data_IF_869963764600
#
_entry.id   IF_869963764600
#
_cell.length_a   1.000
_cell.length_b   1.000
_cell.length_c   1.000
_cell.angle_alpha   90.00
_cell.angle_beta   90.00
_cell.angle_gamma   90.00
#
_symmetry.space_group_name_H-M   'P 1'
#
loop_
_entity.id
_entity.type
_entity.pdbx_description
1 polymer ?
#
# COMPACT_ATOMS: atom_id res chain seq x y z
N UNK A 1 -23.00 16.13 -29.33
CA UNK A 1 -21.72 16.03 -29.10
C UNK A 1 -21.78 14.66 -28.50
N UNK A 2 -20.72 13.97 -29.59
CA UNK A 2 -20.80 12.60 -29.00
C UNK A 2 -19.46 12.07 -27.75
N UNK A 3 -20.27 11.85 -26.43
CA UNK A 3 -19.93 11.76 -25.40
C UNK A 3 -19.30 10.11 -25.35
N UNK A 4 -17.76 10.39 -25.55
CA UNK A 4 -17.49 8.87 -25.90
C UNK A 4 -17.61 8.61 -24.54
N UNK A 5 -17.97 7.55 -24.02
CA UNK A 5 -18.34 6.84 -22.88
C UNK A 5 -17.00 5.97 -22.25
N UNK A 6 -16.50 6.52 -21.51
CA UNK A 6 -14.85 5.67 -21.27
C UNK A 6 -15.03 4.16 -20.56
N UNK A 7 -15.10 3.41 -21.58
CA UNK A 7 -14.74 2.13 -20.87
C UNK A 7 -14.06 1.60 -19.85
N UNK A 8 -14.15 1.23 -19.11
CA UNK A 8 -13.52 0.64 -17.90
C UNK A 8 -13.02 -0.76 -18.51
N UNK A 9 -11.91 -1.13 -18.65
CA UNK A 9 -11.84 -2.95 -18.49
C UNK A 9 -11.51 -3.34 -17.08
N UNK A 10 -12.33 -4.11 -16.58
CA UNK A 10 -12.57 -5.26 -15.63
C UNK A 10 -12.29 -6.36 -15.83
N UNK A 11 -11.62 -7.33 -14.79
CA UNK A 11 -11.54 -8.66 -15.11
C UNK A 11 -11.51 -9.57 -13.74
N UNK A 12 -12.67 -10.73 -14.04
CA UNK A 12 -12.80 -11.42 -13.33
C UNK A 12 -11.55 -12.13 -12.66
N UNK A 13 -10.94 -12.35 -11.27
CA UNK A 13 -9.63 -12.46 -10.68
C UNK A 13 -10.28 -13.45 -10.04
N UNK A 14 -11.12 -14.22 -9.78
CA UNK A 14 -11.54 -15.24 -9.18
C UNK A 14 -11.60 -16.65 -9.69
N UNK A 15 -11.83 -17.56 -9.21
CA UNK A 15 -12.06 -18.87 -10.37
C UNK A 15 -13.82 -19.57 -10.24
N UNK A 16 -14.56 -18.54 -9.73
CA UNK A 16 -16.16 -18.65 -9.82
C UNK A 16 -16.76 -17.63 -10.81
N UNK A 17 -17.77 -18.15 -11.55
CA UNK A 17 -18.83 -17.22 -11.93
C UNK A 17 -19.22 -15.68 -11.63
N UNK A 18 -18.42 -14.47 -11.63
CA UNK A 18 -19.21 -12.78 -10.82
C UNK A 18 -20.65 -12.78 -11.51
N UNK A 19 -21.99 -12.73 -10.52
CA UNK A 19 -22.66 -12.10 -10.92
C UNK A 19 -22.76 -10.47 -11.02
N UNK A 20 -23.56 -9.74 -11.79
CA UNK A 20 -23.56 -8.08 -11.57
C UNK A 20 -24.39 -7.86 -11.95
N UNK A 21 -25.39 -7.52 -11.09
CA UNK A 21 -26.50 -6.73 -11.57
C UNK A 21 -26.38 -5.38 -11.38
N UNK A 22 -26.70 -4.25 -12.35
CA UNK A 22 -26.58 -2.82 -12.75
C UNK A 22 -28.03 -1.74 -11.85
N UNK A 23 -27.47 -0.74 -12.13
CA UNK A 23 -28.03 -0.23 -11.41
C UNK A 23 -29.35 0.63 -11.74
N UNK A 24 -30.16 -0.18 -13.36
CA UNK A 24 -31.00 -0.21 -13.92
C UNK A 24 -32.10 -1.67 -13.08
N UNK A 25 -31.48 -2.51 -12.59
CA UNK A 25 -32.02 -3.52 -11.44
C UNK A 25 -32.93 -4.97 -13.05
N UNK A 26 -32.49 -4.29 -13.90
CA UNK A 26 -32.84 -4.89 -15.29
C UNK A 26 -31.59 -5.61 -16.05
N UNK A 27 -30.44 -5.21 -16.41
CA UNK A 27 -29.53 -5.39 -16.40
C UNK A 27 -28.52 -6.48 -15.76
N UNK A 28 -28.53 -7.46 -16.00
CA UNK A 28 -27.29 -8.44 -15.15
C UNK A 28 -26.05 -9.04 -16.18
N UNK A 29 -25.12 -9.72 -15.54
CA UNK A 29 -23.89 -9.79 -16.39
C UNK A 29 -23.70 -10.75 -15.49
N UNK A 30 -22.86 -11.67 -16.42
CA UNK A 30 -22.22 -13.35 -15.47
C UNK A 30 -21.01 -13.03 -15.95
N UNK A 31 -19.47 -12.63 -14.99
CA UNK A 31 -18.52 -12.52 -15.85
C UNK A 31 -17.79 -13.89 -15.44
N UNK A 32 -17.10 -14.65 -16.71
CA UNK A 32 -16.50 -15.69 -16.21
C UNK A 32 -15.33 -15.65 -15.38
N UNK A 33 -14.52 -16.59 -14.98
CA UNK A 33 -13.21 -16.59 -14.27
C UNK A 33 -11.85 -16.10 -15.30
N UNK A 34 -11.34 -15.51 -15.19
CA UNK A 34 -10.39 -14.88 -16.06
C UNK A 34 -10.51 -14.05 -17.07
N UNK A 35 -11.91 -14.14 -17.37
CA UNK A 35 -12.41 -12.99 -18.28
C UNK A 35 -12.50 -11.05 -18.02
N UNK A 36 -12.02 -10.65 -18.93
CA UNK A 36 -12.39 -9.30 -19.18
C UNK A 36 -13.50 -8.56 -19.85
N UNK A 37 -13.93 -7.34 -19.29
CA UNK A 37 -15.27 -6.93 -19.64
C UNK A 37 -14.82 -5.67 -19.25
N UNK A 38 -15.34 -5.05 -20.17
CA UNK A 38 -15.44 -3.57 -20.71
C UNK A 38 -17.08 -2.71 -19.92
N UNK A 39 -16.77 -1.93 -18.86
CA UNK A 39 -17.78 -1.72 -17.95
C UNK A 39 -17.64 -0.22 -18.49
N UNK A 40 -19.26 0.80 -18.16
CA UNK A 40 -18.99 2.21 -18.35
C UNK A 40 -18.90 3.10 -16.63
N UNK A 41 -18.40 3.81 -16.82
CA UNK A 41 -17.91 4.27 -15.31
C UNK A 41 -18.93 4.56 -14.92
N UNK A 42 -20.21 5.13 -15.05
CA UNK A 42 -21.61 5.08 -14.19
C UNK A 42 -21.90 3.81 -13.72
N UNK A 43 -22.07 2.77 -14.49
CA UNK A 43 -22.10 1.45 -14.14
C UNK A 43 -21.04 0.67 -12.72
N UNK A 44 -19.80 1.19 -12.97
CA UNK A 44 -19.01 1.16 -12.01
C UNK A 44 -18.56 1.79 -10.68
N UNK A 45 -19.18 2.81 -10.79
CA UNK A 45 -19.06 3.64 -9.58
C UNK A 45 -20.27 3.12 -8.71
N UNK A 46 -21.21 2.45 -9.23
CA UNK A 46 -22.80 1.70 -8.79
C UNK A 46 -22.14 0.69 -8.12
N UNK A 47 -21.45 0.06 -8.81
CA UNK A 47 -21.27 -1.13 -8.34
C UNK A 47 -20.15 -1.16 -7.46
N UNK A 48 -19.07 -0.42 -7.21
CA UNK A 48 -18.63 0.26 -5.87
C UNK A 48 -19.29 0.92 -4.90
N UNK A 49 -20.03 1.23 -5.49
CA UNK A 49 -21.02 2.28 -3.87
C UNK A 49 -22.27 1.11 -3.62
N UNK A 50 -22.57 -0.43 -3.99
CA UNK A 50 -23.52 -1.24 -3.36
C UNK A 50 -23.18 -2.41 -3.25
N UNK A 51 -21.50 -2.68 -4.44
CA UNK A 51 -21.08 -4.08 -3.95
C UNK A 51 -19.96 -4.07 -3.44
N UNK A 52 -19.24 -5.57 -2.54
CA UNK A 52 -18.65 -5.46 -2.35
C UNK A 52 -17.24 -6.26 -3.16
N UNK A 53 -17.73 -6.43 -4.52
CA UNK A 53 -16.77 -7.85 -5.16
C UNK A 53 -15.91 -6.91 -5.67
N UNK A 54 -15.82 -5.50 -5.50
CA UNK A 54 -14.77 -4.83 -5.78
C UNK A 54 -12.76 -4.89 -4.28
N UNK A 55 -13.98 -4.53 -3.64
CA UNK A 55 -12.83 -4.95 -2.62
C UNK A 55 -12.83 -6.78 -1.81
N UNK A 56 -13.32 -7.33 -2.44
CA UNK A 56 -12.76 -8.91 -1.90
C UNK A 56 -12.21 -9.13 -3.26
N UNK A 57 -11.67 -8.72 -4.08
CA UNK A 57 -10.60 -8.62 -5.23
C UNK A 57 -11.48 -9.84 -5.95
N UNK A 58 -12.76 -10.01 -6.16
CA UNK A 58 -13.53 -10.69 -6.73
C UNK A 58 -13.20 -10.00 -8.16
N UNK A 59 -13.69 -8.77 -8.67
CA UNK A 59 -13.31 -8.09 -9.66
C UNK A 59 -11.78 -7.01 -9.76
N UNK A 60 -11.38 -7.01 -10.85
CA UNK A 60 -10.75 -6.45 -10.71
C UNK A 60 -10.00 -5.12 -11.96
N UNK A 61 -10.36 -4.08 -11.52
CA UNK A 61 -10.18 -3.03 -12.49
C UNK A 61 -8.19 -2.72 -13.02
N UNK A 62 -8.56 -3.04 -14.60
CA UNK A 62 -7.23 -2.86 -15.45
C UNK A 62 -6.44 -1.99 -15.77
N UNK A 63 -7.67 -0.38 -16.00
CA UNK A 63 -7.30 0.48 -15.81
C UNK A 63 -7.02 1.24 -14.66
N UNK A 64 -5.62 1.22 -14.77
CA UNK A 64 -4.59 2.33 -13.24
C UNK A 64 -5.29 3.25 -12.91
N UNK A 65 -5.81 4.67 -13.73
CA UNK A 65 -5.94 5.82 -14.01
C UNK A 65 -7.73 5.45 -12.98
N UNK A 66 -8.24 4.57 -13.52
CA UNK A 66 -9.70 4.93 -12.49
C UNK A 66 -9.73 3.41 -11.76
N UNK A 67 -8.98 3.11 -11.24
CA UNK A 67 -8.70 1.76 -10.19
C UNK A 67 -8.13 3.17 -8.84
N UNK A 68 -7.44 4.06 -9.64
CA UNK A 68 -6.82 4.95 -8.55
C UNK A 68 -7.61 5.98 -8.24
N UNK A 69 -8.92 6.12 -8.88
CA UNK A 69 -9.95 7.04 -8.59
C UNK A 69 -11.05 6.84 -8.09
N UNK A 70 -11.77 5.23 -8.18
CA UNK A 70 -12.44 4.18 -7.22
C UNK A 70 -12.08 3.53 -5.98
N UNK A 71 -10.79 3.46 -5.89
CA UNK A 71 -10.22 3.27 -4.69
C UNK A 71 -9.51 4.19 -4.00
N UNK A 72 -9.68 5.22 -4.03
CA UNK A 72 -8.32 6.32 -3.73
C UNK A 72 -6.90 5.46 -4.51
N UNK A 73 -5.96 5.97 -3.44
CA UNK A 73 -4.30 5.46 -3.57
C UNK A 73 -4.36 4.03 -3.34
N UNK A 74 -5.33 3.26 -2.71
CA UNK A 74 -5.24 1.91 -1.85
C UNK A 74 -4.79 1.02 -3.41
N UNK A 75 -3.44 0.90 -3.87
CA UNK A 75 -2.96 -0.05 -3.83
C UNK A 75 -2.03 -0.56 -2.66
N UNK A 76 -3.26 -1.01 -2.11
CA UNK A 76 -2.95 -1.59 -0.73
C UNK A 76 -3.43 -0.66 0.43
N UNK A 77 -4.14 -1.23 1.43
CA UNK A 77 -3.80 -0.73 2.70
C UNK A 77 -1.94 -1.27 3.13
N UNK A 78 -1.43 -0.14 2.35
CA UNK A 78 0.42 -0.22 2.55
C UNK A 78 0.15 0.62 4.24
N UNK A 79 0.29 0.16 5.24
CA UNK A 79 0.50 0.76 5.90
C UNK A 79 1.54 1.52 5.75
N UNK A 80 1.38 2.74 4.96
CA UNK A 80 1.87 3.77 5.09
C UNK A 80 2.59 4.66 6.54
N UNK A 81 3.38 4.04 6.81
CA UNK A 81 3.99 4.36 8.22
C UNK A 81 4.71 5.63 8.01
N UNK A 82 4.12 6.92 8.32
CA UNK A 82 4.72 8.08 8.12
C UNK A 82 6.29 8.29 8.70
N UNK A 83 7.32 8.44 8.51
CA UNK A 83 8.13 9.29 9.29
C UNK A 83 7.89 9.25 10.87
N UNK A 84 6.69 9.98 11.17
CA UNK A 84 6.29 9.87 12.43
C UNK A 84 5.79 9.10 13.18
N UNK A 85 5.32 8.63 12.42
CA UNK A 85 4.79 6.65 13.02
C UNK A 85 6.22 6.28 13.56
N UNK A 86 6.41 5.94 12.47
CA UNK A 86 7.97 5.36 12.56
C UNK A 86 8.55 5.71 13.90
N UNK A 87 8.91 6.98 14.10
CA UNK A 87 9.84 7.24 15.28
C UNK A 87 8.58 6.82 16.59
N UNK A 88 7.37 6.95 16.46
CA UNK A 88 6.36 6.71 17.47
C UNK A 88 7.14 5.12 18.00
N UNK A 89 7.02 4.14 17.32
CA UNK A 89 7.50 2.91 17.09
C UNK A 89 8.82 2.86 17.67
N UNK A 90 9.91 3.43 17.39
CA UNK A 90 11.18 3.60 17.52
C UNK A 90 11.54 4.44 19.33
N UNK A 91 10.40 4.72 19.71
CA UNK A 91 10.40 5.10 21.24
C UNK A 91 9.81 4.25 22.09
N UNK A 92 9.12 3.23 21.48
CA UNK A 92 8.05 2.16 22.56
C UNK A 92 9.64 1.29 22.83
N UNK A 93 9.17 -0.03 23.85
CA UNK A 93 10.26 -0.52 24.39
C UNK A 93 10.70 -1.61 23.03
N UNK A 94 11.87 -2.57 23.45
CA UNK A 94 12.29 -2.91 22.36
C UNK A 94 11.16 -4.19 21.79
N UNK A 95 10.16 -4.81 23.10
CA UNK A 95 9.37 -5.99 22.25
C UNK A 95 8.23 -5.22 22.11
N UNK A 96 8.07 -4.30 21.83
CA UNK A 96 6.85 -3.50 21.51
C UNK A 96 7.18 -3.38 19.72
N UNK A 97 8.38 -2.74 20.44
CA UNK A 97 9.18 -2.11 18.67
C UNK A 97 9.11 -3.51 17.62
N UNK A 98 9.82 -4.46 18.14
CA UNK A 98 9.35 -5.70 17.31
C UNK A 98 8.41 -6.15 17.00
N UNK A 99 7.48 -6.72 17.70
CA UNK A 99 6.03 -6.79 17.37
C UNK A 99 5.18 -5.83 16.33
N UNK A 100 5.77 -4.18 16.56
CA UNK A 100 5.22 -3.59 15.42
C UNK A 100 5.72 -3.82 14.02
N UNK A 101 7.03 -4.05 14.06
CA UNK A 101 7.92 -4.06 12.53
C UNK A 101 7.85 -5.67 12.16
N UNK A 102 7.66 -6.45 13.24
CA UNK A 102 7.29 -8.04 12.41
C UNK A 102 5.76 -7.90 11.89
N UNK A 103 4.99 -7.40 12.12
CA UNK A 103 3.48 -7.40 11.42
C UNK A 103 4.08 -6.41 10.10
N UNK A 104 4.89 -6.05 9.60
CA UNK A 104 5.17 -4.96 8.71
C UNK A 104 5.62 -6.09 7.39
N UNK A 105 4.97 -6.71 6.28
CA UNK A 105 5.50 -7.76 5.71
C UNK A 105 5.96 -6.96 3.78
N UNK A 106 5.64 -5.35 4.16
CA UNK A 106 6.44 -4.86 2.85
C UNK A 106 7.68 -4.56 2.77
N UNK A 107 8.43 -5.13 1.91
CA UNK A 107 9.81 -4.67 1.62
C UNK A 107 10.03 -3.69 1.22
N UNK A 108 9.15 -2.30 0.85
CA UNK A 108 9.13 -1.00 0.52
C UNK A 108 9.33 -0.29 1.83
N UNK A 109 8.65 -0.44 3.11
CA UNK A 109 8.71 0.17 4.02
C UNK A 109 9.76 -0.09 4.90
N UNK A 110 11.00 -1.16 4.66
CA UNK A 110 12.00 -0.96 4.75
C UNK A 110 13.15 -0.59 4.58
N UNK A 111 12.76 0.14 3.52
CA UNK A 111 13.83 1.90 3.14
C UNK A 111 13.30 2.59 4.02
N UNK A 112 11.82 2.97 4.45
CA UNK A 112 11.55 4.43 5.03
C UNK A 112 12.11 4.22 6.56
N UNK A 113 11.50 2.66 6.84
CA UNK A 113 12.46 2.43 8.63
C UNK A 113 13.49 2.49 8.34
N UNK A 114 14.51 1.96 7.57
CA UNK A 114 15.97 2.27 7.91
C UNK A 114 16.47 3.60 7.63
N UNK A 115 16.18 4.47 6.62
CA UNK A 115 15.79 6.22 6.35
C UNK A 115 15.90 6.78 7.94
N UNK A 116 14.04 6.65 8.18
CA UNK A 116 13.74 7.12 9.82
C UNK A 116 14.78 6.99 10.71
N UNK A 117 15.47 5.47 10.99
CA UNK A 117 16.23 4.99 12.14
C UNK A 117 17.96 6.09 11.81
N UNK A 118 18.56 5.70 10.65
CA UNK A 118 19.66 7.29 10.37
C UNK A 118 19.16 8.14 11.13
N UNK A 119 18.23 8.90 11.01
CA UNK A 119 17.85 10.56 11.00
C UNK A 119 17.87 10.30 12.66
N UNK A 120 17.70 9.15 13.72
CA UNK A 120 17.18 9.39 15.25
C UNK A 120 18.31 8.34 15.63
N UNK A 121 19.29 7.98 15.15
CA UNK A 121 20.24 6.76 15.66
C UNK A 121 20.96 6.96 16.90
N UNK A 122 21.01 8.41 17.37
CA UNK A 122 21.64 8.85 18.26
C UNK A 122 20.53 8.41 19.63
N UNK A 123 19.26 8.33 19.26
CA UNK A 123 18.31 7.93 20.19
C UNK A 123 18.07 6.51 20.29
N UNK A 124 18.79 5.75 20.10
CA UNK A 124 18.24 4.45 19.58
C UNK A 124 19.51 3.63 20.37
N UNK A 125 19.10 2.68 21.08
CA UNK A 125 19.74 1.76 21.78
C UNK A 125 20.50 0.90 21.22
N UNK A 126 22.14 0.15 21.16
CA UNK A 126 22.49 -0.71 20.61
C UNK A 126 21.75 -1.94 20.14
N UNK A 127 20.58 -2.64 20.85
CA UNK A 127 20.07 -3.41 20.83
C UNK A 127 19.04 -3.57 19.96
N UNK A 128 18.29 -1.98 19.56
CA UNK A 128 17.47 -1.76 18.71
C UNK A 128 17.99 -1.74 17.38
N UNK A 129 19.50 -0.57 17.45
CA UNK A 129 19.98 -1.33 15.99
C UNK A 129 20.28 -2.49 15.74
N UNK A 130 20.28 -3.35 16.41
CA UNK A 130 21.17 -4.21 15.87
C UNK A 130 19.63 -5.72 15.31
N UNK A 131 18.87 -4.92 15.72
CA UNK A 131 17.48 -5.53 15.73
C UNK A 131 16.85 -4.83 13.61
N UNK A 132 16.84 -3.19 14.12
CA UNK A 132 16.81 -2.78 12.87
C UNK A 132 17.68 -3.18 11.46
N UNK A 133 18.60 -3.45 11.91
CA UNK A 133 19.54 -4.42 10.77
C UNK A 133 19.38 -5.62 10.17
N UNK A 134 18.94 -6.74 11.49
CA UNK A 134 18.59 -7.50 10.71
C UNK A 134 17.16 -7.55 10.09
N UNK A 135 16.38 -6.41 10.77
CA UNK A 135 14.58 -6.72 10.23
C UNK A 135 14.86 -6.23 8.66
N UNK A 136 15.79 -4.99 8.44
CA UNK A 136 16.28 -4.59 6.97
C UNK A 136 16.76 -4.80 5.98
N UNK A 137 17.73 -6.04 6.51
CA UNK A 137 18.85 -6.91 6.05
C UNK A 137 19.65 -5.74 5.49
N UNK A 138 20.41 -5.05 6.65
CA UNK A 138 21.30 -4.24 5.90
C UNK A 138 22.53 -3.96 7.21
N UNK A 139 23.31 -3.62 6.79
CA UNK A 139 24.69 -3.60 7.60
C UNK A 139 24.58 -2.22 8.44
N UNK A 140 24.60 -2.40 9.77
CA UNK A 140 25.06 -1.68 11.09
C UNK A 140 25.35 -0.33 10.75
N UNK A 141 26.42 -0.75 9.72
CA UNK A 141 27.77 0.41 9.61
C UNK A 141 27.22 1.02 8.62
N UNK A 142 25.97 1.29 8.05
CA UNK A 142 24.99 2.22 7.55
C UNK A 142 24.36 2.90 8.18
N UNK A 143 24.22 2.90 9.57
CA UNK A 143 23.72 3.79 10.46
C UNK A 143 24.53 4.84 11.08
N UNK A 144 25.57 4.28 11.18
CA UNK A 144 26.65 5.14 11.89
C UNK A 144 27.38 6.22 10.42
N UNK A 145 27.16 6.10 9.21
CA UNK A 145 27.93 7.24 7.90
C UNK A 145 26.71 8.57 8.04
N UNK A 146 25.90 8.27 8.81
CA UNK A 146 25.30 9.36 8.44
C UNK A 146 24.94 10.51 9.71
N UNK A 147 25.89 10.00 11.35
CA UNK A 147 26.07 11.10 12.05
C UNK A 147 27.22 11.69 11.45
N UNK A 148 28.40 11.10 11.11
CA UNK A 148 29.10 11.87 10.83
C UNK A 148 28.92 12.84 9.30
N UNK A 149 28.34 12.99 8.48
CA UNK A 149 27.68 13.75 7.62
C UNK A 149 26.71 15.17 8.43
N UNK A 150 26.14 15.17 9.26
CA UNK A 150 25.26 15.87 10.19
C UNK A 150 26.41 16.98 10.74
N UNK A 151 27.50 16.95 11.21
CA UNK A 151 28.60 17.39 12.11
C UNK A 151 29.37 18.11 11.20
N UNK A 152 29.47 17.80 10.31
CA UNK A 152 30.05 18.31 8.70
C UNK A 152 29.59 19.61 8.44
N UNK A 153 28.40 20.14 8.88
CA UNK A 153 27.38 21.10 8.32
C UNK A 153 27.48 22.15 9.10
N UNK A 154 27.57 22.38 10.21
CA UNK A 154 27.88 23.30 11.19
C UNK A 154 29.52 24.06 11.32
N UNK A 155 29.84 24.03 10.21
CA UNK A 155 31.39 25.02 10.25
C UNK A 155 30.97 25.33 8.22
N UNK A 156 30.53 26.83 8.53
CA UNK A 156 30.68 27.27 7.34
C UNK A 156 29.85 28.65 7.11
#
# INVERSE_FOLDING_TARGET
>A
MANTEKKIKVKNSTKHDVGIKFLDGIRSMNIKPNVVVSLKEEDLDYLNAVSTIFLGKSLEILDKDKKNEIFGDNTNQKMSLSPVEIKKIFDMSLTDMKKELDNITEDELKFTIWDTAKEVVENLTASKIKYLSTFCNRDVEELNISSKNNSAKEEK
#
